data_IF_543102101360
#
_entry.id   IF_543102101360
#
_cell.length_a   1.000
_cell.length_b   1.000
_cell.length_c   1.000
_cell.angle_alpha   90.00
_cell.angle_beta   90.00
_cell.angle_gamma   90.00
#
_symmetry.space_group_name_H-M   'P 1'
#
loop_
_entity.id
_entity.type
_entity.pdbx_description
1 polymer ?
#
# COMPACT_ATOMS: atom_id res chain seq x y z
N UNK A 1 10.52 -17.58 84.96
CA UNK A 1 10.79 -16.68 83.39
C UNK A 1 10.98 -14.83 84.07
N UNK A 2 11.23 -14.51 85.38
CA UNK A 2 11.02 -13.39 85.79
C UNK A 2 12.30 -12.86 86.49
N UNK A 3 13.47 -13.62 86.19
CA UNK A 3 14.58 -13.41 87.12
C UNK A 3 16.09 -12.66 85.57
N UNK A 4 15.59 -12.97 84.54
CA UNK A 4 16.02 -12.54 83.58
C UNK A 4 15.90 -10.57 82.86
N UNK A 5 14.80 -10.19 83.56
CA UNK A 5 14.55 -8.92 83.11
C UNK A 5 15.22 -7.61 83.61
N UNK A 6 15.33 -8.04 84.95
CA UNK A 6 16.45 -7.33 85.69
C UNK A 6 17.50 -6.82 85.42
N UNK A 7 18.07 -7.78 85.24
CA UNK A 7 19.71 -7.84 84.86
C UNK A 7 19.73 -6.93 83.30
N UNK A 8 18.71 -7.38 82.33
CA UNK A 8 19.23 -6.94 81.09
C UNK A 8 19.14 -5.59 81.18
N UNK A 9 17.93 -5.04 82.06
CA UNK A 9 17.87 -3.33 81.85
C UNK A 9 18.77 -2.51 82.58
N UNK A 10 19.89 -3.48 83.71
CA UNK A 10 20.78 -3.16 84.17
C UNK A 10 22.16 -2.90 82.95
N UNK A 11 22.39 -3.89 82.29
CA UNK A 11 23.29 -3.74 81.50
C UNK A 11 22.97 -2.62 80.54
N UNK A 12 21.79 -2.79 80.00
CA UNK A 12 21.09 -1.82 78.99
C UNK A 12 21.97 -0.55 79.53
N UNK A 13 21.29 0.53 80.96
CA UNK A 13 21.30 1.30 81.79
C UNK A 13 23.23 1.64 81.34
N UNK A 14 24.15 0.94 81.71
CA UNK A 14 25.43 1.11 81.46
C UNK A 14 26.13 1.04 80.16
N UNK A 15 25.53 0.65 79.50
CA UNK A 15 26.41 0.44 78.05
C UNK A 15 25.43 1.34 77.17
N UNK A 16 24.50 2.53 77.54
CA UNK A 16 23.62 3.14 76.70
C UNK A 16 23.76 3.96 75.61
N UNK A 17 25.02 4.79 75.60
CA UNK A 17 25.88 5.18 74.91
C UNK A 17 26.58 4.12 73.91
N UNK A 18 26.85 2.94 74.07
CA UNK A 18 27.33 1.94 73.00
C UNK A 18 26.67 1.33 72.61
N UNK A 19 25.09 1.24 73.07
CA UNK A 19 24.25 0.61 72.28
C UNK A 19 23.83 1.85 71.37
N UNK A 20 23.69 2.87 71.49
CA UNK A 20 22.79 3.91 70.69
C UNK A 20 24.31 4.20 69.78
N UNK A 21 25.28 3.88 69.70
CA UNK A 21 26.03 4.32 68.99
C UNK A 21 26.35 2.84 68.00
N UNK A 22 26.14 1.92 68.34
CA UNK A 22 25.84 0.75 67.74
C UNK A 22 24.94 0.62 66.45
N UNK A 23 23.36 1.24 67.04
CA UNK A 23 22.36 1.68 66.80
C UNK A 23 22.41 2.37 65.60
N UNK A 24 23.23 3.49 65.70
CA UNK A 24 23.11 4.67 65.27
C UNK A 24 23.99 4.60 63.59
N UNK A 25 25.38 3.21 64.24
CA UNK A 25 26.10 2.85 63.14
C UNK A 25 25.02 1.89 62.04
N UNK A 26 24.34 0.92 62.81
CA UNK A 26 23.60 0.07 61.94
C UNK A 26 22.24 0.99 61.16
N UNK A 27 21.95 1.81 61.85
CA UNK A 27 20.89 3.07 60.79
C UNK A 27 21.91 3.46 59.68
N UNK A 28 22.65 4.33 60.09
CA UNK A 28 23.61 4.59 59.13
C UNK A 28 24.33 4.00 57.97
N UNK A 29 24.83 2.54 58.59
CA UNK A 29 24.38 1.76 57.30
C UNK A 29 23.75 0.89 56.49
N UNK A 30 22.05 0.68 57.24
CA UNK A 30 20.99 0.44 56.55
C UNK A 30 20.67 1.56 56.00
N UNK A 31 20.40 2.74 55.82
CA UNK A 31 20.43 4.17 55.06
C UNK A 31 20.97 4.36 53.74
N UNK A 32 22.35 4.26 53.87
CA UNK A 32 23.39 4.23 52.90
C UNK A 32 23.39 2.70 51.88
N UNK A 33 22.77 1.65 52.74
CA UNK A 33 22.32 0.36 51.67
C UNK A 33 21.13 0.53 51.15
N UNK A 34 20.48 1.62 51.56
CA UNK A 34 18.80 1.57 50.82
C UNK A 34 18.90 1.49 49.27
N UNK A 35 19.34 2.48 48.82
CA UNK A 35 19.43 2.45 47.53
C UNK A 35 19.67 0.91 47.05
N UNK A 36 20.33 0.24 47.88
CA UNK A 36 20.86 -1.21 46.58
C UNK A 36 20.12 -2.03 46.77
N UNK A 37 18.53 -1.61 47.99
CA UNK A 37 17.84 -2.96 48.04
C UNK A 37 16.36 -3.32 47.17
N UNK A 38 15.95 -1.84 47.25
CA UNK A 38 14.64 -1.46 46.90
C UNK A 38 15.24 -1.44 45.27
N UNK A 39 14.26 -2.29 44.46
CA UNK A 39 13.92 -2.27 43.14
C UNK A 39 12.93 -1.87 42.70
N UNK A 40 12.41 -0.79 41.71
CA UNK A 40 10.69 -1.00 40.96
C UNK A 40 10.89 -1.14 39.45
N UNK A 41 10.51 -2.16 39.39
CA UNK A 41 10.33 -2.43 37.72
C UNK A 41 8.65 -1.96 37.40
N UNK A 42 8.97 -0.75 36.52
CA UNK A 42 7.56 -0.67 35.98
C UNK A 42 6.70 -1.15 35.23
N UNK A 43 5.55 -0.82 35.02
CA UNK A 43 5.07 -2.16 33.94
C UNK A 43 5.74 -2.12 32.47
N UNK A 44 5.56 -3.16 32.20
CA UNK A 44 6.19 -3.56 30.63
C UNK A 44 7.73 -3.49 30.44
N UNK A 45 8.01 -3.69 31.86
CA UNK A 45 9.36 -4.08 32.27
C UNK A 45 9.74 -5.98 33.08
N UNK A 46 10.77 -6.36 32.77
CA UNK A 46 10.76 -7.29 33.58
C UNK A 46 12.41 -7.12 33.82
N UNK A 47 12.75 -7.97 34.93
CA UNK A 47 13.57 -7.86 36.46
C UNK A 47 14.46 -9.21 35.66
N UNK A 48 15.47 -9.52 35.24
CA UNK A 48 16.56 -10.70 36.14
C UNK A 48 17.48 -10.16 36.82
N UNK A 49 17.69 -11.24 37.72
CA UNK A 49 18.69 -11.06 39.08
C UNK A 49 19.94 -11.79 38.90
N UNK A 50 20.91 -11.47 38.84
CA UNK A 50 22.38 -11.73 38.88
C UNK A 50 22.79 -11.66 40.48
N UNK A 51 22.99 -13.21 41.23
CA UNK A 51 23.81 -13.55 42.19
C UNK A 51 25.06 -13.06 42.59
N UNK A 52 25.38 -12.72 42.93
CA UNK A 52 27.21 -12.16 43.01
C UNK A 52 28.34 -12.79 43.84
N UNK A 53 27.42 -13.52 44.18
CA UNK A 53 28.41 -14.67 45.54
C UNK A 53 28.07 -16.40 45.20
N UNK A 54 27.10 -16.44 44.40
CA UNK A 54 26.21 -17.79 44.45
C UNK A 54 25.13 -18.14 43.06
N UNK A 55 25.93 -18.57 42.22
CA UNK A 55 24.55 -19.18 41.40
C UNK A 55 24.28 -18.26 39.90
N UNK A 56 25.51 -17.03 39.86
CA UNK A 56 25.42 -16.27 38.72
C UNK A 56 23.86 -15.36 38.28
N UNK A 57 23.87 -15.61 36.72
CA UNK A 57 22.50 -15.15 36.02
C UNK A 57 21.92 -15.81 36.65
N UNK A 58 20.11 -15.59 37.81
CA UNK A 58 18.90 -16.55 37.55
C UNK A 58 18.00 -16.47 36.60
N UNK A 59 18.48 -17.49 35.58
CA UNK A 59 17.71 -17.99 34.39
C UNK A 59 16.44 -18.18 34.30
N UNK A 60 16.16 -18.77 35.54
CA UNK A 60 14.97 -19.66 35.76
C UNK A 60 13.37 -18.92 36.19
N UNK A 61 13.71 -17.82 36.59
CA UNK A 61 12.73 -16.91 37.22
C UNK A 61 13.11 -14.98 36.42
N UNK A 62 11.94 -15.15 36.00
CA UNK A 62 11.41 -12.63 35.54
C UNK A 62 10.90 -12.56 36.50
N UNK A 63 11.90 -11.25 37.10
CA UNK A 63 11.08 -10.62 38.36
C UNK A 63 9.83 -10.03 37.75
N UNK A 64 8.22 -9.99 38.13
CA UNK A 64 7.25 -8.95 37.15
C UNK A 64 7.22 -7.87 37.68
N UNK A 65 6.61 -6.99 36.58
CA UNK A 65 6.22 -5.55 37.42
C UNK A 65 6.25 -5.36 39.44
N UNK A 66 6.70 -3.85 40.02
CA UNK A 66 6.35 -4.35 41.13
C UNK A 66 7.78 -3.57 41.79
N UNK A 67 7.26 -3.66 43.55
CA UNK A 67 8.43 -3.56 43.97
C UNK A 67 9.28 -4.99 44.66
N UNK A 68 10.45 -4.91 44.24
CA UNK A 68 11.48 -5.98 44.86
C UNK A 68 12.67 -5.87 45.36
N UNK A 69 12.49 -6.68 46.56
CA UNK A 69 13.97 -6.51 47.41
C UNK A 69 14.78 -7.32 47.25
N UNK A 70 15.76 -6.84 46.84
CA UNK A 70 17.14 -7.55 46.46
C UNK A 70 18.15 -7.38 47.41
N UNK A 71 19.32 -8.17 47.82
CA UNK A 71 20.27 -8.42 48.37
C UNK A 71 21.29 -7.03 47.72
N UNK A 72 22.00 -6.41 49.29
CA UNK A 72 22.81 -5.00 48.47
C UNK A 72 24.14 -5.18 47.92
N UNK A 73 24.27 -6.65 47.57
CA UNK A 73 25.32 -7.40 46.87
C UNK A 73 25.03 -7.88 45.66
N UNK A 74 23.79 -7.99 45.30
CA UNK A 74 23.34 -9.01 43.98
C UNK A 74 22.75 -7.37 43.01
N UNK A 75 22.37 -8.00 41.85
CA UNK A 75 22.44 -7.11 40.40
C UNK A 75 20.79 -7.41 40.06
N UNK A 76 19.84 -6.25 40.08
CA UNK A 76 18.94 -6.42 39.27
C UNK A 76 18.96 -5.88 37.94
N UNK A 77 18.88 -6.45 37.02
CA UNK A 77 19.12 -6.04 35.21
C UNK A 77 17.62 -5.88 34.52
N UNK A 78 17.18 -4.98 34.73
CA UNK A 78 15.64 -4.41 34.08
C UNK A 78 15.85 -4.21 32.70
N UNK A 79 14.80 -4.63 31.62
CA UNK A 79 14.64 -4.54 30.67
C UNK A 79 12.92 -4.37 30.52
N UNK A 80 13.25 -3.68 28.69
CA UNK A 80 12.25 -3.17 28.14
C UNK A 80 11.47 -4.09 27.54
N UNK A 81 10.23 -5.25 27.97
CA UNK A 81 10.01 -6.32 27.13
C UNK A 81 8.45 -5.61 26.10
N UNK A 82 8.50 -4.52 25.75
CA UNK A 82 7.41 -3.93 25.03
C UNK A 82 7.92 -4.00 23.88
N UNK A 83 7.35 -3.68 22.66
CA UNK A 83 7.75 -3.75 21.28
C UNK A 83 8.25 -2.51 21.26
N UNK A 84 9.56 -2.10 20.71
CA UNK A 84 10.66 -1.33 20.38
C UNK A 84 10.64 -1.20 19.05
N UNK A 85 11.39 0.13 18.30
CA UNK A 85 11.83 0.31 17.19
C UNK A 85 12.95 0.62 17.27
N UNK A 86 13.87 0.14 16.62
CA UNK A 86 15.41 0.84 16.12
C UNK A 86 15.61 0.49 14.95
N UNK A 87 15.92 2.13 14.36
CA UNK A 87 16.13 2.74 13.09
C UNK A 87 18.01 2.30 13.16
N UNK A 88 18.20 1.53 11.61
CA UNK A 88 19.45 1.24 11.32
C UNK A 88 19.66 1.26 9.52
N UNK A 89 21.22 1.78 9.58
CA UNK A 89 21.48 2.02 8.42
C UNK A 89 22.57 1.11 7.76
N UNK A 90 22.78 1.24 6.98
CA UNK A 90 23.60 0.43 6.39
C UNK A 90 24.50 0.19 4.53
N UNK A 91 25.34 0.01 4.25
CA UNK A 91 26.27 0.37 2.83
C UNK A 91 25.45 -1.31 2.33
N UNK A 92 25.39 -1.71 1.35
CA UNK A 92 25.58 -3.23 0.83
C UNK A 92 25.43 -3.20 -0.71
N UNK A 93 26.40 -4.23 -1.78
CA UNK A 93 26.43 -4.28 -2.55
C UNK A 93 24.98 -5.11 -3.74
N UNK A 94 24.78 -4.64 -4.47
CA UNK A 94 24.13 -5.78 -5.02
C UNK A 94 24.54 -6.70 -6.52
N UNK A 95 23.69 -7.65 -6.77
CA UNK A 95 24.46 -8.70 -7.59
C UNK A 95 25.44 -7.92 -8.76
N UNK A 96 24.99 -6.41 -9.01
CA UNK A 96 25.73 -6.02 -10.40
C UNK A 96 27.24 -5.14 -9.54
N UNK A 97 27.29 -5.33 -8.39
CA UNK A 97 28.07 -4.43 -7.73
C UNK A 97 27.89 -2.97 -7.28
N UNK A 98 26.75 -2.89 -7.47
CA UNK A 98 26.37 -0.86 -6.94
C UNK A 98 26.42 -1.33 -5.44
N UNK A 99 26.65 0.21 -5.24
CA UNK A 99 27.26 -0.06 -3.53
C UNK A 99 25.02 1.07 -3.44
N UNK A 100 24.81 0.37 -2.42
CA UNK A 100 23.62 0.89 -2.20
C UNK A 100 23.33 1.05 -0.50
N UNK A 101 22.71 2.38 0.08
CA UNK A 101 22.67 2.57 1.17
C UNK A 101 20.93 2.16 1.42
N UNK A 102 20.99 1.27 2.47
CA UNK A 102 19.77 0.93 3.15
C UNK A 102 19.20 2.18 4.46
N UNK A 103 18.27 2.41 4.46
CA UNK A 103 17.55 2.91 5.68
C UNK A 103 16.72 2.03 6.22
N UNK A 104 16.52 1.12 7.47
CA UNK A 104 15.87 0.18 7.85
C UNK A 104 15.09 0.53 9.49
N UNK A 105 14.19 0.04 9.89
CA UNK A 105 13.44 -0.17 10.96
C UNK A 105 12.92 -1.27 11.45
N UNK A 106 13.65 -1.82 12.53
CA UNK A 106 13.41 -3.28 13.09
C UNK A 106 12.42 -2.54 14.45
N UNK A 107 11.43 -4.26 14.39
CA UNK A 107 10.45 -3.53 15.03
C UNK A 107 10.52 -4.93 16.41
N UNK A 108 10.97 -4.95 17.52
CA UNK A 108 11.46 -6.00 18.04
C UNK A 108 10.80 -6.04 19.62
N UNK A 109 10.66 -7.32 20.35
CA UNK A 109 10.33 -7.77 21.93
C UNK A 109 11.34 -8.55 21.82
N UNK A 110 12.03 -8.77 23.26
CA UNK A 110 12.80 -9.99 23.57
C UNK A 110 11.54 -10.93 24.35
N UNK A 111 11.83 -11.68 24.52
CA UNK A 111 10.88 -12.87 25.02
C UNK A 111 10.34 -12.61 26.22
N UNK A 112 9.74 -12.51 26.81
CA UNK A 112 9.76 -12.38 28.82
C UNK A 112 9.87 -13.64 29.47
N UNK A 113 9.52 -14.79 28.58
CA UNK A 113 10.36 -16.21 29.94
C UNK A 113 11.48 -16.34 29.47
N UNK A 114 12.20 -15.69 28.54
CA UNK A 114 13.69 -16.23 28.30
C UNK A 114 14.77 -15.51 28.52
N UNK A 115 13.96 -14.24 29.15
CA UNK A 115 15.01 -12.66 29.66
C UNK A 115 16.45 -13.23 30.01
N UNK A 116 15.85 -14.29 30.92
CA UNK A 116 17.21 -15.06 32.21
C UNK A 116 18.15 -15.66 31.46
N UNK A 117 17.82 -15.75 29.71
CA UNK A 117 18.97 -16.90 28.85
C UNK A 117 19.58 -15.62 28.46
N UNK A 118 18.56 -14.76 28.00
CA UNK A 118 19.02 -13.68 27.10
C UNK A 118 20.09 -12.63 27.89
N UNK A 119 20.16 -12.26 29.16
CA UNK A 119 20.87 -11.46 29.62
C UNK A 119 22.30 -12.51 30.06
N UNK A 120 21.98 -13.83 30.46
CA UNK A 120 23.45 -14.74 30.16
C UNK A 120 24.10 -15.12 28.96
N UNK A 121 23.43 -15.02 28.09
CA UNK A 121 24.15 -15.39 27.06
C UNK A 121 24.57 -14.13 25.95
N UNK A 122 23.74 -13.11 26.25
CA UNK A 122 24.07 -12.15 25.30
C UNK A 122 24.11 -10.79 25.97
N UNK A 123 23.06 -10.46 26.86
CA UNK A 123 23.63 -9.33 28.16
C UNK A 123 22.30 -8.23 27.49
N UNK A 124 22.59 -7.25 27.98
CA UNK A 124 21.93 -5.97 27.90
C UNK A 124 21.88 -5.41 26.69
N UNK A 125 22.84 -5.64 25.81
CA UNK A 125 22.85 -4.96 24.60
C UNK A 125 22.44 -5.81 23.46
N UNK A 126 21.66 -6.27 23.71
CA UNK A 126 21.14 -7.50 22.33
C UNK A 126 20.90 -7.18 21.50
N UNK A 127 20.40 -5.57 21.10
CA UNK A 127 19.82 -5.05 20.32
C UNK A 127 21.01 -4.68 18.87
N UNK A 128 21.72 -4.00 19.52
CA UNK A 128 23.30 -3.87 18.67
C UNK A 128 24.08 -5.43 18.57
N UNK A 129 24.11 -6.28 19.41
CA UNK A 129 25.17 -7.62 19.41
C UNK A 129 24.34 -8.79 18.35
N UNK A 130 23.00 -8.41 18.50
CA UNK A 130 21.67 -9.86 17.62
C UNK A 130 20.99 -9.42 16.79
N UNK A 131 20.13 -8.57 17.14
CA UNK A 131 19.37 -7.71 16.33
C UNK A 131 19.48 -7.10 15.09
N UNK A 132 20.18 -6.29 15.50
CA UNK A 132 21.18 -5.45 14.38
C UNK A 132 21.55 -6.22 13.24
N UNK A 133 22.60 -7.16 13.27
CA UNK A 133 23.64 -7.78 12.82
C UNK A 133 22.95 -9.20 11.90
N UNK A 134 21.69 -9.59 12.32
CA UNK A 134 21.44 -10.89 11.78
C UNK A 134 20.01 -10.29 10.93
N UNK A 135 19.65 -9.29 11.20
CA UNK A 135 18.28 -8.82 10.24
C UNK A 135 19.34 -8.58 8.85
N UNK A 136 20.34 -6.97 9.10
CA UNK A 136 21.40 -7.27 8.31
C UNK A 136 21.86 -7.99 7.25
N UNK A 137 22.50 -9.30 7.99
CA UNK A 137 23.21 -10.46 7.76
C UNK A 137 22.07 -11.06 6.29
N UNK A 138 20.55 -10.98 6.92
CA UNK A 138 19.78 -11.79 6.19
C UNK A 138 19.68 -10.42 4.79
N UNK A 139 19.32 -9.35 5.06
CA UNK A 139 18.94 -8.28 4.17
C UNK A 139 20.14 -8.26 3.18
N UNK A 140 21.23 -8.24 3.62
CA UNK A 140 22.84 -8.38 2.52
C UNK A 140 22.81 -9.81 1.83
N UNK A 141 22.36 -10.65 2.18
CA UNK A 141 22.22 -11.76 1.16
C UNK A 141 20.92 -11.27 0.51
N UNK A 142 20.23 -11.39 0.78
CA UNK A 142 18.76 -10.54 -0.41
C UNK A 142 18.98 -9.87 -1.05
N UNK A 143 19.96 -8.61 -1.05
CA UNK A 143 19.62 -7.47 -2.12
C UNK A 143 21.42 -7.70 -2.32
N UNK A 144 22.31 -8.89 -2.33
CA UNK A 144 23.03 -9.11 -2.68
C UNK A 144 22.99 -10.35 -4.02
N UNK A 145 21.49 -10.61 -3.95
CA UNK A 145 21.25 -11.30 -5.30
C UNK A 145 20.28 -10.99 -6.31
N UNK A 146 20.24 -9.38 -6.22
CA UNK A 146 19.09 -8.50 -6.68
C UNK A 146 19.49 -7.62 -7.67
N UNK A 147 19.16 -7.00 -8.54
CA UNK A 147 19.86 -6.28 -9.28
C UNK A 147 19.33 -4.77 -8.80
N UNK A 148 19.81 -3.80 -9.26
CA UNK A 148 19.61 -2.49 -8.91
C UNK A 148 18.05 -1.90 -9.38
N UNK A 149 17.81 -2.46 -10.92
CA UNK A 149 16.48 -2.37 -11.05
C UNK A 149 15.41 -2.69 -10.08
N UNK A 150 15.78 -3.71 -9.42
CA UNK A 150 14.40 -4.77 -8.65
C UNK A 150 14.39 -4.01 -7.17
N UNK A 151 15.51 -3.97 -6.67
CA UNK A 151 16.02 -3.47 -5.40
C UNK A 151 15.17 -2.19 -5.74
N UNK A 152 15.12 -1.07 -6.48
CA UNK A 152 14.37 0.26 -7.02
C UNK A 152 13.11 -0.67 -6.62
N UNK A 153 12.47 -1.05 -7.63
CA UNK A 153 11.00 -1.87 -7.75
C UNK A 153 10.25 -2.25 -6.46
N UNK A 154 10.80 -2.01 -4.84
CA UNK A 154 10.48 -2.52 -3.98
C UNK A 154 8.93 -3.77 -4.03
N UNK A 155 9.23 -4.85 -4.84
CA UNK A 155 8.51 -5.89 -4.64
C UNK A 155 8.21 -6.47 -3.42
N UNK A 156 7.19 -5.87 -2.73
CA UNK A 156 6.80 -6.37 -0.73
C UNK A 156 6.87 -8.18 -1.00
N UNK A 157 6.09 -8.77 -2.09
CA UNK A 157 6.94 -10.50 -1.65
C UNK A 157 8.05 -10.74 -2.06
N UNK A 158 8.92 -10.40 -1.95
CA UNK A 158 10.45 -11.24 -2.08
C UNK A 158 10.75 -10.64 -0.36
N UNK A 159 10.33 -9.10 -0.02
CA UNK A 159 10.86 -9.13 1.52
C UNK A 159 10.44 -9.87 2.24
N UNK A 160 9.05 -10.50 2.11
CA UNK A 160 8.26 -11.45 3.55
C UNK A 160 8.79 -12.46 3.56
N UNK A 161 9.76 -13.25 2.85
CA UNK A 161 10.62 -14.46 2.53
C UNK A 161 11.85 -13.83 3.56
N UNK A 162 12.52 -12.78 3.39
CA UNK A 162 13.69 -12.30 3.86
C UNK A 162 13.64 -12.36 5.38
N UNK A 163 11.97 -11.57 5.61
CA UNK A 163 11.33 -11.62 7.00
C UNK A 163 11.13 -12.40 7.83
N UNK A 164 11.04 -13.80 7.15
CA UNK A 164 10.20 -14.77 8.02
C UNK A 164 11.91 -15.67 8.27
N UNK A 165 12.66 -15.66 7.39
CA UNK A 165 14.38 -15.95 7.65
C UNK A 165 14.99 -15.16 8.68
N UNK A 166 14.86 -13.44 8.72
CA UNK A 166 14.94 -12.93 9.92
C UNK A 166 14.48 -12.94 11.61
N UNK A 167 13.20 -13.16 10.84
CA UNK A 167 12.46 -14.22 12.18
C UNK A 167 12.87 -15.43 13.00
N UNK A 168 13.10 -16.15 12.36
CA UNK A 168 13.68 -16.89 12.57
C UNK A 168 14.95 -17.24 13.32
N UNK A 169 15.64 -16.18 12.77
CA UNK A 169 16.98 -16.50 13.14
C UNK A 169 17.42 -15.77 14.64
N UNK A 170 16.39 -14.28 14.81
CA UNK A 170 16.32 -13.85 15.87
C UNK A 170 15.56 -14.48 16.75
N UNK A 171 14.88 -15.26 16.72
CA UNK A 171 14.02 -16.01 17.60
C UNK A 171 15.22 -17.18 18.18
N UNK A 172 15.50 -17.52 17.94
CA UNK A 172 16.52 -18.71 18.18
C UNK A 172 17.47 -17.91 19.07
N UNK A 173 17.59 -16.64 19.11
CA UNK A 173 18.48 -15.74 20.04
C UNK A 173 17.34 -14.72 21.22
N UNK A 174 16.28 -15.77 21.46
CA UNK A 174 15.59 -15.04 22.40
C UNK A 174 14.66 -13.91 22.28
N UNK A 175 14.98 -12.99 21.25
CA UNK A 175 14.50 -12.10 20.66
C UNK A 175 12.65 -12.12 19.72
N UNK A 176 12.51 -11.66 20.13
CA UNK A 176 11.11 -11.88 19.05
C UNK A 176 11.21 -10.69 17.75
N UNK A 177 10.97 -10.65 16.58
CA UNK A 177 11.27 -9.46 15.78
C UNK A 177 9.83 -9.61 15.18
N UNK A 178 8.73 -8.64 14.84
CA UNK A 178 7.43 -8.44 14.55
C UNK A 178 7.43 -7.92 13.22
N UNK A 179 8.11 -7.17 12.47
CA UNK A 179 8.53 -6.26 11.18
C UNK A 179 9.70 -5.85 11.24
N UNK A 180 10.21 -5.85 10.28
CA UNK A 180 11.40 -5.46 9.48
C UNK A 180 10.85 -3.95 8.68
N UNK A 181 11.33 -2.41 8.69
CA UNK A 181 10.57 -2.18 7.29
C UNK A 181 11.98 -1.38 6.80
N UNK A 182 11.32 -1.14 5.66
CA UNK A 182 12.52 -0.34 4.98
C UNK A 182 12.41 1.01 4.49
N UNK A 183 12.85 1.71 4.89
CA UNK A 183 12.18 2.91 5.44
C UNK A 183 12.95 3.90 3.98
N UNK A 184 14.18 3.90 3.85
CA UNK A 184 14.93 4.31 2.03
C UNK A 184 15.79 3.50 1.77
N UNK A 185 15.62 4.25 0.63
CA UNK A 185 17.21 3.06 -0.07
C UNK A 185 17.66 4.44 -1.25
N UNK A 186 19.17 4.71 -1.11
CA UNK A 186 19.73 5.53 -1.31
C UNK A 186 20.87 4.78 -2.36
N UNK A 187 20.84 5.22 -3.57
CA UNK A 187 21.56 4.78 -4.86
C UNK A 187 22.10 6.20 -5.39
N UNK A 188 23.36 6.06 -6.00
CA UNK A 188 24.06 7.58 -6.86
C UNK A 188 22.97 8.13 -7.45
N UNK A 189 22.83 9.42 -7.67
CA UNK A 189 21.98 9.73 -8.63
C UNK A 189 21.63 9.28 -10.06
N UNK A 190 23.23 9.27 -10.63
CA UNK A 190 23.70 9.14 -12.20
C UNK A 190 22.67 7.63 -12.28
N UNK A 191 23.04 6.81 -12.07
CA UNK A 191 22.55 5.46 -11.68
C UNK A 191 21.03 5.23 -11.79
N UNK A 192 19.91 5.82 -10.36
CA UNK A 192 18.76 6.11 -10.82
C UNK A 192 18.42 6.88 -11.78
N UNK A 193 18.51 7.88 -11.82
CA UNK A 193 18.37 8.62 -13.26
C UNK A 193 17.99 7.12 -14.40
N UNK A 194 19.21 6.87 -14.96
CA UNK A 194 19.64 5.96 -15.74
C UNK A 194 18.46 5.09 -15.97
N UNK A 195 17.90 4.25 -14.27
CA UNK A 195 17.11 3.53 -14.28
C UNK A 195 15.18 4.02 -14.98
N UNK A 196 15.32 5.05 -14.16
CA UNK A 196 14.06 5.51 -14.11
C UNK A 196 13.78 5.89 -16.04
N UNK A 197 15.12 6.40 -16.59
CA UNK A 197 14.68 6.49 -18.19
C UNK A 197 14.88 5.62 -18.48
N UNK A 198 15.09 4.51 -18.24
CA UNK A 198 15.18 2.96 -18.86
C UNK A 198 13.53 2.58 -18.82
N UNK A 199 13.41 2.20 -17.25
CA UNK A 199 11.36 2.01 -17.14
C UNK A 199 10.87 3.27 -18.02
N UNK A 200 11.18 4.08 -17.85
CA UNK A 200 10.06 5.37 -18.88
C UNK A 200 10.07 4.78 -20.06
N UNK A 201 11.19 4.68 -21.13
CA UNK A 201 11.34 3.87 -22.19
C UNK A 201 10.59 2.69 -22.70
N UNK A 202 11.24 1.98 -21.46
CA UNK A 202 10.42 0.38 -21.56
C UNK A 202 8.58 0.39 -21.59
N UNK A 203 8.22 1.33 -20.85
CA UNK A 203 6.93 1.94 -20.78
C UNK A 203 6.20 2.10 -21.74
N UNK A 204 6.91 3.35 -22.38
CA UNK A 204 6.83 3.74 -24.14
C UNK A 204 6.45 2.45 -24.95
N UNK A 205 7.43 2.03 -24.99
CA UNK A 205 7.81 0.96 -26.46
C UNK A 205 6.31 -0.03 -25.59
N UNK A 206 6.24 -0.80 -24.36
CA UNK A 206 4.81 -1.14 -24.28
C UNK A 206 3.31 -0.81 -24.88
N UNK A 207 3.38 0.55 -24.39
CA UNK A 207 2.68 1.38 -25.27
C UNK A 207 2.09 2.15 -26.40
N UNK A 208 3.62 1.89 -27.50
CA UNK A 208 3.28 1.46 -28.72
C UNK A 208 2.70 0.35 -29.66
N UNK A 209 3.63 -1.14 -28.58
CA UNK A 209 2.94 -1.89 -28.98
C UNK A 209 1.42 -1.93 -28.75
N UNK A 210 0.72 -1.47 -27.45
CA UNK A 210 -0.83 -1.76 -27.39
C UNK A 210 -1.31 -0.58 -28.73
N UNK A 211 -0.77 0.21 -29.16
CA UNK A 211 -1.64 1.28 -30.10
C UNK A 211 -1.46 1.01 -30.99
N UNK A 212 -0.19 -0.06 -31.61
CA UNK A 212 -0.04 -0.64 -32.79
C UNK A 212 -1.17 -1.73 -32.93
N UNK A 213 -1.75 -2.69 -32.24
CA UNK A 213 -2.58 -3.53 -31.69
C UNK A 213 -3.78 -3.04 -31.72
N UNK A 214 -3.62 -2.09 -31.35
CA UNK A 214 -5.29 -0.80 -31.53
C UNK A 214 -5.65 -0.75 -32.95
N UNK A 215 -4.65 -0.24 -33.26
CA UNK A 215 -4.68 0.47 -34.71
C UNK A 215 -5.12 -1.16 -35.86
N UNK A 216 -4.35 -1.92 -35.71
CA UNK A 216 -4.75 -3.10 -36.54
C UNK A 216 -5.85 -3.94 -36.00
N UNK A 217 -6.39 -3.70 -34.73
CA UNK A 217 -8.24 -3.67 -34.86
C UNK A 217 -9.14 -3.17 -35.12
N UNK A 218 -8.73 -2.07 -35.56
CA UNK A 218 -9.05 -0.79 -36.04
C UNK A 218 -9.48 -0.82 -37.21
N UNK A 219 -8.45 -0.80 -37.98
CA UNK A 219 -8.40 -1.35 -38.97
C UNK A 219 -9.54 -3.18 -39.84
N UNK A 220 -9.46 -3.69 -38.64
CA UNK A 220 -9.98 -4.89 -39.08
C UNK A 220 -11.91 -4.76 -38.99
N UNK A 221 -12.08 -3.89 -37.94
CA UNK A 221 -13.25 -3.83 -37.59
C UNK A 221 -13.79 -2.64 -38.88
N UNK A 222 -13.00 -1.39 -39.47
CA UNK A 222 -13.45 -1.18 -40.74
C UNK A 222 -13.44 -1.92 -41.99
N UNK A 223 -12.59 -2.52 -42.30
CA UNK A 223 -12.99 -3.67 -43.30
C UNK A 223 -13.78 -4.43 -43.52
N UNK A 224 -14.58 -5.03 -41.99
CA UNK A 224 -15.34 -5.67 -41.76
C UNK A 224 -16.70 -4.83 -42.21
N UNK A 225 -16.50 -3.76 -41.80
CA UNK A 225 -17.78 -2.85 -42.04
C UNK A 225 -18.05 -2.26 -42.99
N UNK A 226 -17.12 -2.26 -43.97
CA UNK A 226 -17.18 -1.68 -45.34
C UNK A 226 -17.34 -2.83 -46.21
N UNK A 227 -17.07 -4.04 -46.15
CA UNK A 227 -17.35 -5.64 -46.48
C UNK A 227 -19.01 -5.66 -46.08
N UNK A 228 -19.54 -5.28 -44.92
CA UNK A 228 -21.01 -5.57 -44.55
C UNK A 228 -21.54 -4.13 -45.32
N UNK A 229 -21.40 -3.46 -45.43
CA UNK A 229 -21.59 -1.88 -46.51
C UNK A 229 -21.86 -2.46 -47.57
N UNK A 230 -20.84 -2.86 -48.59
CA UNK A 230 -20.45 -3.51 -49.38
C UNK A 230 -22.00 -4.43 -49.81
N UNK A 231 -21.69 -5.41 -49.27
CA UNK A 231 -23.04 -6.77 -49.55
C UNK A 231 -24.28 -5.92 -49.07
N UNK A 232 -24.85 -5.27 -48.08
CA UNK A 232 -25.93 -4.77 -47.80
C UNK A 232 -26.32 -4.22 -49.48
N UNK A 233 -25.49 -3.19 -49.81
CA UNK A 233 -25.74 -2.32 -51.00
C UNK A 233 -25.92 -3.36 -52.31
N UNK A 234 -25.05 -4.22 -52.50
CA UNK A 234 -25.34 -5.25 -53.59
C UNK A 234 -26.30 -6.27 -53.21
N UNK A 235 -26.68 -6.48 -52.17
CA UNK A 235 -28.24 -7.08 -52.05
C UNK A 235 -29.51 -6.20 -52.58
N UNK A 236 -29.18 -4.85 -51.65
CA UNK A 236 -30.50 -3.53 -51.82
C UNK A 236 -30.23 -3.49 -53.33
N UNK A 237 -29.53 -2.91 -54.40
CA UNK A 237 -29.13 -3.14 -55.61
C UNK A 237 -29.71 -4.46 -56.27
N UNK A 238 -29.51 -5.26 -55.97
CA UNK A 238 -30.34 -6.61 -56.52
C UNK A 238 -31.78 -6.61 -56.35
N UNK A 239 -31.96 -6.03 -55.14
CA UNK A 239 -33.68 -5.99 -54.78
C UNK A 239 -34.75 -4.70 -55.20
N UNK A 240 -33.26 -4.08 -55.84
CA UNK A 240 -33.78 -2.72 -56.60
C UNK A 240 -34.50 -2.94 -58.00
N UNK A 241 -35.76 -3.16 -58.85
CA UNK A 241 -36.38 -3.18 -59.67
C UNK A 241 -36.48 -1.80 -60.19
N UNK A 242 -36.64 -1.32 -61.59
CA UNK A 242 -36.80 -0.11 -62.07
C UNK A 242 -38.11 0.42 -61.92
N UNK A 243 -39.27 -0.12 -61.29
CA UNK A 243 -40.88 0.45 -60.55
C UNK A 243 -40.47 0.91 -58.96
N UNK A 244 -39.63 -0.27 -58.53
CA UNK A 244 -39.43 0.10 -57.12
C UNK A 244 -38.55 1.71 -57.15
N UNK A 245 -37.82 1.75 -57.46
CA UNK A 245 -36.81 2.78 -57.15
C UNK A 245 -37.92 4.01 -58.15
N UNK A 246 -38.75 4.14 -59.24
CA UNK A 246 -40.15 5.09 -59.23
C UNK A 246 -41.00 5.23 -58.74
N UNK A 247 -41.86 4.47 -57.46
CA UNK A 247 -42.38 4.24 -56.62
C UNK A 247 -41.62 5.20 -55.62
N UNK A 248 -40.12 4.62 -55.29
CA UNK A 248 -39.89 5.21 -53.74
C UNK A 248 -39.81 6.75 -54.18
N UNK A 249 -39.14 7.38 -55.39
CA UNK A 249 -39.21 8.52 -55.84
C UNK A 249 -40.35 9.22 -55.98
N UNK A 250 -41.52 8.70 -56.13
CA UNK A 250 -43.00 8.95 -56.19
C UNK A 250 -43.06 9.30 -54.76
N UNK A 251 -43.24 8.47 -54.04
CA UNK A 251 -43.23 7.99 -52.08
C UNK A 251 -42.34 9.21 -51.28
N UNK A 252 -41.13 9.57 -51.73
CA UNK A 252 -40.20 10.44 -51.53
C UNK A 252 -40.29 12.07 -51.94
N UNK A 253 -41.13 12.21 -53.08
CA UNK A 253 -41.78 13.14 -53.49
C UNK A 253 -43.05 13.58 -52.36
N UNK A 254 -44.24 12.87 -52.45
CA UNK A 254 -45.50 12.87 -51.46
C UNK A 254 -44.96 13.15 -50.11
N UNK A 255 -44.29 12.16 -49.82
CA UNK A 255 -43.89 12.84 -48.12
C UNK A 255 -43.01 14.27 -47.86
N UNK A 256 -41.89 15.06 -48.92
CA UNK A 256 -41.75 15.96 -49.07
C UNK A 256 -43.00 17.38 -49.97
N UNK A 257 -43.94 16.54 -50.57
CA UNK A 257 -44.92 17.25 -50.57
C UNK A 257 -45.57 17.95 -49.39
N UNK A 258 -45.60 16.63 -47.68
CA UNK A 258 -46.51 17.09 -47.24
C UNK A 258 -45.75 17.78 -45.96
N UNK A 259 -44.30 18.53 -46.27
CA UNK A 259 -43.53 19.54 -45.19
C UNK A 259 -43.98 20.61 -45.36
N UNK A 260 -44.21 21.26 -44.49
CA UNK A 260 -44.69 22.92 -44.35
C UNK A 260 -43.95 23.77 -45.18
N UNK A 261 -42.46 23.28 -45.80
CA UNK A 261 -41.75 24.56 -46.13
C UNK A 261 -42.89 24.77 -47.64
N UNK A 262 -41.76 26.13 -47.71
CA UNK A 262 -42.12 26.26 -49.58
C UNK A 262 -41.14 25.58 -50.28
N UNK A 263 -42.04 25.36 -51.67
CA UNK A 263 -41.19 24.20 -52.49
C UNK A 263 -41.47 24.79 -54.00
N UNK A 264 -40.31 24.52 -54.93
CA UNK A 264 -40.18 24.71 -56.17
C UNK A 264 -39.72 23.13 -56.84
N UNK A 265 -40.44 22.35 -57.39
CA UNK A 265 -40.64 21.30 -58.24
C UNK A 265 -39.72 21.72 -59.79
N UNK A 266 -38.72 21.59 -60.11
CA UNK A 266 -38.58 21.69 -61.26
C UNK A 266 -38.21 20.31 -61.93
N UNK A 267 -38.99 19.83 -62.89
CA UNK A 267 -39.00 18.41 -63.65
C UNK A 267 -38.41 18.77 -65.28
N UNK A 268 -37.25 17.81 -65.06
CA UNK A 268 -36.27 18.22 -66.04
C UNK A 268 -36.82 16.96 -66.91
N UNK A 269 -36.59 17.31 -68.64
CA UNK A 269 -36.80 15.76 -69.51
C UNK A 269 -37.00 14.39 -69.40
N UNK A 270 -37.81 13.79 -69.93
CA UNK A 270 -38.46 12.60 -68.73
C UNK A 270 -37.89 11.36 -69.34
N UNK A 271 -36.70 11.60 -69.88
CA UNK A 271 -35.89 10.27 -70.14
C UNK A 271 -35.09 9.31 -68.80
N UNK A 272 -34.45 10.44 -68.00
CA UNK A 272 -33.92 10.09 -66.98
C UNK A 272 -33.73 10.95 -65.83
N UNK A 273 -34.36 12.24 -65.46
CA UNK A 273 -34.33 13.12 -64.55
C UNK A 273 -34.57 13.08 -63.12
N UNK A 274 -34.04 13.15 -62.18
CA UNK A 274 -34.71 12.90 -60.68
C UNK A 274 -34.56 14.54 -60.40
N UNK A 275 -36.05 15.07 -60.22
CA UNK A 275 -36.35 16.15 -59.70
C UNK A 275 -35.35 17.18 -58.88
N UNK A 276 -35.02 18.27 -59.16
CA UNK A 276 -33.97 19.15 -58.70
C UNK A 276 -35.08 20.05 -57.87
N UNK A 277 -34.61 20.02 -56.59
CA UNK A 277 -35.53 20.69 -55.88
C UNK A 277 -34.67 21.57 -54.87
N UNK A 278 -34.95 23.25 -55.27
CA UNK A 278 -34.25 23.72 -54.29
C UNK A 278 -34.69 24.44 -53.38
N UNK A 279 -34.70 24.83 -51.96
CA UNK A 279 -35.43 25.74 -51.18
C UNK A 279 -34.83 26.90 -51.35
N UNK A 280 -35.49 27.54 -52.24
CA UNK A 280 -35.39 29.37 -51.86
C UNK A 280 -36.16 30.05 -51.33
N UNK A 281 -35.50 30.27 -49.81
CA UNK A 281 -36.30 31.07 -48.45
C UNK A 281 -36.93 32.45 -49.17
N UNK A 282 -37.70 32.51 -49.15
CA UNK A 282 -38.81 33.42 -49.49
C UNK A 282 -39.21 34.59 -48.73
N UNK A 283 -37.73 35.24 -48.07
CA UNK A 283 -38.19 36.14 -47.41
C UNK A 283 -37.42 37.74 -47.95
N UNK A 284 -38.11 38.45 -48.13
CA UNK A 284 -37.71 39.37 -49.25
C UNK A 284 -36.56 40.32 -48.28
N UNK A 285 -35.19 40.89 -49.14
CA UNK A 285 -35.00 42.09 -49.12
C UNK A 285 -33.40 42.01 -50.05
N UNK A 286 -33.74 42.53 -51.77
CA UNK A 286 -32.79 42.94 -52.42
C UNK A 286 -32.36 44.52 -52.42
N UNK A 287 -30.99 44.41 -51.22
CA UNK A 287 -30.58 45.84 -50.68
C UNK A 287 -29.20 45.83 -50.86
N UNK A 288 -28.47 46.47 -51.63
CA UNK A 288 -26.98 46.81 -51.95
C UNK A 288 -26.22 45.57 -52.07
N UNK A 289 -25.37 45.89 -53.11
CA UNK A 289 -23.86 45.06 -53.20
C UNK A 289 -23.10 47.00 -52.79
N UNK A 290 -22.66 46.37 -51.94
CA UNK A 290 -21.37 47.35 -52.33
C UNK A 290 -20.01 46.78 -52.04
N UNK A 291 -18.89 46.87 -52.74
CA UNK A 291 -18.08 46.72 -52.39
C UNK A 291 -16.62 46.20 -51.73
N UNK A 292 -15.68 45.89 -52.76
CA UNK A 292 -14.07 45.47 -52.47
C UNK A 292 -13.45 46.32 -51.77
N UNK A 293 -12.88 46.31 -50.80
CA UNK A 293 -11.38 46.17 -50.20
C UNK A 293 -10.42 46.19 -49.03
N UNK A 294 -9.77 45.50 -48.85
CA UNK A 294 -9.03 45.14 -47.70
C UNK A 294 -8.35 46.40 -47.29
N UNK A 295 -7.91 46.61 -45.57
CA UNK A 295 -6.41 45.65 -45.36
C UNK A 295 -6.04 45.03 -43.90
N UNK A 296 -5.20 44.53 -43.62
CA UNK A 296 -4.86 43.88 -42.57
C UNK A 296 -4.20 44.79 -41.20
N UNK A 297 -4.25 44.47 -40.14
CA UNK A 297 -3.84 44.62 -38.89
C UNK A 297 -4.15 45.19 -37.53
N UNK A 298 -4.17 43.93 -36.44
CA UNK A 298 -3.84 44.20 -35.05
C UNK A 298 -4.78 44.79 -33.87
N UNK A 299 -4.26 44.31 -32.84
CA UNK A 299 -4.58 44.81 -31.07
C UNK A 299 -5.79 44.20 -30.33
N UNK A 300 -6.01 43.07 -29.54
CA UNK A 300 -5.82 43.50 -28.19
C UNK A 300 -6.60 44.21 -27.30
N UNK A 301 -7.29 43.29 -26.20
CA UNK A 301 -7.79 43.19 -25.15
C UNK A 301 -8.66 44.40 -24.29
N UNK A 302 -9.54 44.21 -23.70
CA UNK A 302 -9.45 43.98 -22.46
C UNK A 302 -10.36 43.16 -21.29
N UNK A 303 -9.32 42.25 -20.29
CA UNK A 303 -9.55 42.02 -19.21
C UNK A 303 -11.28 42.23 -18.05
N UNK A 304 -11.56 40.91 -17.55
CA UNK A 304 -12.20 40.88 -16.01
C UNK A 304 -13.77 41.43 -15.63
N UNK A 305 -14.37 41.02 -14.62
CA UNK A 305 -14.12 40.32 -13.92
C UNK A 305 -15.02 39.42 -13.35
N UNK A 306 -14.88 37.91 -12.93
CA UNK A 306 -15.88 37.46 -11.28
C UNK A 306 -16.90 36.98 -11.53
N UNK A 307 -17.46 35.26 -11.53
CA UNK A 307 -17.91 35.08 -10.50
C UNK A 307 -17.91 33.65 -10.11
N UNK A 308 -17.53 32.95 -8.75
CA UNK A 308 -17.64 31.58 -8.41
C UNK A 308 -18.73 30.73 -8.89
N UNK A 309 -18.31 29.26 -9.43
CA UNK A 309 -18.98 27.88 -9.26
C UNK A 309 -18.23 26.75 -8.81
N UNK A 310 -18.72 26.03 -7.88
CA UNK A 310 -18.59 25.00 -7.18
C UNK A 310 -17.18 23.64 -7.68
N UNK A 311 -16.53 23.03 -7.65
CA UNK A 311 -16.53 21.70 -7.57
C UNK A 311 -17.73 20.47 -7.86
N UNK A 312 -17.08 19.54 -8.47
CA UNK A 312 -17.83 18.48 -8.57
C UNK A 312 -16.70 16.98 -8.30
N UNK A 313 -17.93 16.78 -7.35
CA UNK A 313 -17.62 15.79 -6.39
C UNK A 313 -18.48 14.60 -7.42
N UNK A 314 -16.89 13.35 -7.70
CA UNK A 314 -17.24 11.97 -7.99
C UNK A 314 -18.19 11.23 -7.50
N UNK A 315 -19.15 10.62 -8.47
CA UNK A 315 -20.17 9.52 -7.52
C UNK A 315 -19.96 8.62 -8.92
N UNK A 316 -19.25 7.59 -8.53
CA UNK A 316 -19.90 6.05 -9.15
C UNK A 316 -21.08 5.39 -9.12
N UNK A 317 -21.58 5.05 -10.34
CA UNK A 317 -22.91 4.14 -9.75
C UNK A 317 -22.70 2.34 -9.66
N UNK A 318 -23.04 2.15 -8.72
CA UNK A 318 -23.35 0.50 -8.97
C UNK A 318 -24.47 0.00 -9.23
N UNK A 319 -24.23 -1.26 -9.82
CA UNK A 319 -25.49 -1.87 -10.41
C UNK A 319 -26.83 -1.93 -10.01
N UNK A 320 -27.77 -1.90 -9.67
CA UNK A 320 -29.07 -2.26 -9.25
C UNK A 320 -29.72 -3.56 -9.81
N UNK A 321 -29.58 -4.09 -8.43
CA UNK A 321 -30.99 -5.33 -8.56
C UNK A 321 -32.27 -5.07 -8.53
N UNK A 322 -32.50 -6.67 -8.69
CA UNK A 322 -34.17 -6.28 -9.41
C UNK A 322 -34.62 -7.73 -8.50
N UNK A 323 -35.69 -7.69 -7.80
CA UNK A 323 -36.97 -8.46 -7.09
C UNK A 323 -38.41 -8.38 -7.81
N UNK A 324 -38.53 -9.55 -7.79
CA UNK A 324 -39.52 -10.02 -7.49
C UNK A 324 -40.57 -11.13 -9.25
N UNK A 325 -41.33 -11.99 -9.57
CA UNK A 325 -41.69 -13.17 -8.37
C UNK A 325 -42.36 -14.13 -8.78
N UNK A 326 -42.10 -15.34 -8.57
CA UNK A 326 -43.22 -17.08 -8.37
C UNK A 326 -43.32 -17.26 -9.90
N UNK A 327 -43.19 -18.62 -9.89
CA UNK A 327 -44.24 -19.63 -10.13
C UNK A 327 -43.31 -20.90 -10.39
N UNK A 328 -43.31 -22.09 -10.31
CA UNK A 328 -42.78 -23.06 -10.40
C UNK A 328 -42.24 -24.72 -9.97
N UNK A 329 -42.97 -24.85 -8.73
CA UNK A 329 -43.27 -26.34 -7.62
C UNK A 329 -42.78 -27.05 -8.93
N UNK A 330 -41.32 -27.61 -9.15
CA UNK A 330 -41.24 -29.37 -10.07
C UNK A 330 -39.73 -30.02 -9.35
N UNK A 331 -40.62 -30.73 -8.07
CA UNK A 331 -39.63 -32.04 -7.44
C UNK A 331 -39.24 -33.29 -8.32
N UNK A 332 -38.43 -33.21 -8.45
CA UNK A 332 -37.80 -34.87 -8.86
C UNK A 332 -36.71 -35.25 -8.18
N UNK A 333 -36.52 -36.35 -7.19
CA UNK A 333 -35.74 -36.93 -6.46
C UNK A 333 -34.38 -37.51 -6.56
N UNK A 334 -33.52 -37.34 -5.17
CA UNK A 334 -32.83 -37.78 -4.94
C UNK A 334 -32.79 -39.21 -5.08
N UNK A 335 -32.06 -40.54 -5.78
CA UNK A 335 -31.92 -41.50 -5.59
C UNK A 335 -30.75 -42.71 -5.51
N UNK A 336 -30.57 -43.15 -4.04
CA UNK A 336 -29.68 -43.92 -3.67
C UNK A 336 -29.31 -45.03 -4.35
N UNK A 337 -27.73 -45.88 -4.37
CA UNK A 337 -27.66 -47.17 -4.38
C UNK A 337 -27.39 -47.72 -6.20
N UNK A 338 -26.66 -48.19 -6.70
CA UNK A 338 -26.18 -49.51 -5.82
C UNK A 338 -24.89 -49.65 -6.91
N UNK A 339 -23.95 -50.71 -6.30
CA UNK A 339 -22.61 -51.33 -6.42
C UNK A 339 -23.30 -51.78 -8.15
N UNK A 340 -21.96 -52.13 -9.05
CA UNK A 340 -21.11 -53.97 -9.44
C UNK A 340 -20.36 -53.65 -10.15
N UNK A 341 -19.34 -54.21 -10.13
CA UNK A 341 -18.10 -54.96 -10.93
C UNK A 341 -17.49 -54.16 -11.72
N UNK A 342 -15.95 -53.90 -12.06
CA UNK A 342 -15.11 -55.50 -12.49
C UNK A 342 -13.72 -54.57 -12.59
#
# INVERSE_FOLDING_TARGET
MSEFYPKIRQKIRNNLSQIAAVILMFLFMFFYLYNHIVYTIQSGEGGVKYLRFFGGTVVDKVYPEGIHFVFPWDQLFIYNVRIQQVAHEFDVLTKSGLKVRLSISIRYSPEYKLLGILHQKVGMDYVHTIVIPEVESVLRVLVGTMEAEEVYKTEKSIYENALNQAVERVAQRFVNVDVVIIKKIDMPDSVEKAIREKIEQKHIAEAHIFRIEREKLEAERRRIEAEGMKAYNDILASSLSGDVLQWMGINATLELSKSDNSKVVIIGNPKDGLPIIGAIPMDGDIGKLKQVKSPTEKKQNPVSPENKAETPTSKIPQPAEKTGEKTGNAALPEAKKESSQK
#
